data_IF_959005364323
#
_entry.id   IF_959005364323
#
_cell.length_a   1.000
_cell.length_b   1.000
_cell.length_c   1.000
_cell.angle_alpha   90.00
_cell.angle_beta   90.00
_cell.angle_gamma   90.00
#
_symmetry.space_group_name_H-M   'P 1'
#
loop_
_entity.id
_entity.type
_entity.pdbx_description
1 polymer ?
#
# COMPACT_ATOMS: atom_id res chain seq x y z
N UNK A 1 -4.32 6.82 3.96
CA UNK A 1 -5.36 6.42 4.34
C UNK A 1 -5.11 6.33 5.85
N UNK A 2 -6.15 6.92 7.37
CA UNK A 2 -6.07 7.39 8.57
C UNK A 2 -6.61 6.19 9.55
N UNK A 3 -6.02 5.41 9.88
CA UNK A 3 -6.99 4.32 10.86
C UNK A 3 -7.37 5.49 11.93
N UNK A 4 -9.01 5.19 11.90
CA UNK A 4 -9.58 6.45 13.17
C UNK A 4 -9.79 6.10 14.56
N UNK A 5 -10.12 4.45 14.63
CA UNK A 5 -10.45 3.36 15.30
C UNK A 5 -10.10 2.23 15.05
N UNK A 6 -9.74 0.90 15.78
CA UNK A 6 -9.78 -0.20 15.04
C UNK A 6 -10.92 -0.99 14.17
N UNK A 7 -10.37 -1.22 13.28
CA UNK A 7 -11.03 -1.51 11.91
C UNK A 7 -12.18 -0.10 11.39
N UNK A 8 -11.59 1.00 11.55
CA UNK A 8 -12.27 1.95 10.89
C UNK A 8 -11.07 2.74 9.85
N UNK A 9 -10.86 3.41 8.93
CA UNK A 9 -10.43 4.05 8.40
C UNK A 9 -11.08 5.37 7.68
N UNK A 10 -10.13 6.18 7.68
CA UNK A 10 -10.46 7.67 6.59
C UNK A 10 -9.86 7.71 5.06
N UNK A 11 -10.52 7.30 4.01
CA UNK A 11 -10.02 7.83 2.72
C UNK A 11 -10.06 9.24 2.06
N UNK A 12 -9.13 10.10 1.83
CA UNK A 12 -8.28 10.98 1.69
C UNK A 12 -7.95 11.44 0.33
N UNK A 13 -8.79 12.03 -0.42
CA UNK A 13 -8.34 13.01 -1.47
C UNK A 13 -7.51 14.05 -1.32
N UNK A 14 -5.79 13.66 -2.38
CA UNK A 14 -4.83 14.67 -2.08
C UNK A 14 -4.15 15.72 -3.40
N UNK A 15 -4.42 16.74 -2.96
CA UNK A 15 -3.56 17.77 -4.47
C UNK A 15 -2.10 18.38 -3.74
N UNK A 16 -1.41 17.90 -4.44
CA UNK A 16 0.18 18.09 -3.82
C UNK A 16 0.99 19.03 -5.11
N UNK A 17 1.06 20.32 -4.27
CA UNK A 17 1.59 21.60 -5.17
C UNK A 17 3.16 21.34 -4.71
N UNK A 18 4.33 22.02 -5.55
CA UNK A 18 5.33 22.43 -5.09
C UNK A 18 5.60 23.99 -6.14
N UNK A 19 6.10 25.03 -5.29
CA UNK A 19 5.99 26.37 -6.08
C UNK A 19 7.26 27.05 -5.67
N UNK A 20 7.89 27.75 -5.63
CA UNK A 20 9.44 29.05 -5.20
C UNK A 20 7.42 29.98 -4.22
N UNK A 21 8.22 30.89 -3.67
CA UNK A 21 7.27 31.79 -2.79
C UNK A 21 6.28 32.57 -3.56
N UNK A 22 7.05 33.31 -4.75
CA UNK A 22 6.19 34.00 -5.52
C UNK A 22 5.43 33.49 -6.39
N UNK A 23 5.27 32.33 -6.56
CA UNK A 23 4.28 31.58 -7.17
C UNK A 23 3.31 30.08 -6.53
N UNK A 24 3.28 31.21 -4.94
CA UNK A 24 2.44 29.98 -4.34
C UNK A 24 1.01 30.60 -4.53
N UNK A 25 0.65 31.93 -5.12
CA UNK A 25 -0.80 32.24 -5.93
C UNK A 25 -1.14 31.21 -6.48
N UNK A 26 -0.23 31.26 -7.83
CA UNK A 26 -0.20 30.77 -8.80
C UNK A 26 -0.87 29.03 -8.83
N UNK A 27 -0.01 28.28 -8.09
CA UNK A 27 -0.51 27.31 -7.67
C UNK A 27 -1.16 27.09 -6.93
N UNK A 28 -2.06 27.38 -5.74
CA UNK A 28 -3.50 28.25 -4.91
C UNK A 28 -4.73 28.08 -6.62
N UNK A 29 -4.47 28.90 -7.19
CA UNK A 29 -5.27 29.31 -8.45
C UNK A 29 -5.14 27.90 -9.52
N UNK A 30 -4.18 27.28 -9.66
CA UNK A 30 -4.49 25.80 -10.31
C UNK A 30 -4.69 24.83 -9.75
N UNK A 31 -4.38 25.01 -7.93
CA UNK A 31 -5.46 23.90 -7.55
C UNK A 31 -6.89 24.04 -7.55
N UNK A 32 -7.26 25.32 -6.89
CA UNK A 32 -8.73 25.91 -7.33
C UNK A 32 -9.29 25.64 -8.06
N UNK A 33 -8.70 26.02 -9.41
CA UNK A 33 -9.04 25.43 -11.37
C UNK A 33 -9.59 23.90 -11.34
N UNK A 34 -8.52 23.11 -10.95
CA UNK A 34 -8.55 21.65 -10.61
C UNK A 34 -9.89 21.47 -9.94
N UNK A 35 -9.93 21.69 -9.00
CA UNK A 35 -11.03 21.51 -8.24
C UNK A 35 -12.70 21.94 -8.27
N UNK A 36 -12.48 22.96 -8.88
CA UNK A 36 -13.89 23.83 -9.55
C UNK A 36 -14.59 23.92 -10.47
N UNK A 37 -13.02 23.65 -12.13
CA UNK A 37 -13.54 23.94 -12.77
C UNK A 37 -12.87 22.36 -14.14
N UNK A 38 -12.38 21.63 -13.76
CA UNK A 38 -12.57 20.43 -14.40
C UNK A 38 -13.72 19.85 -14.92
N UNK A 39 -13.56 19.64 -16.46
CA UNK A 39 -14.46 19.77 -17.43
C UNK A 39 -14.47 17.31 -16.82
N UNK A 40 -15.60 17.08 -16.28
CA UNK A 40 -15.73 15.92 -15.91
C UNK A 40 -16.76 15.39 -17.10
N UNK A 41 -17.34 16.39 -17.94
CA UNK A 41 -17.88 15.25 -18.73
C UNK A 41 -17.56 15.52 -20.43
N UNK A 42 -16.02 16.11 -20.65
CA UNK A 42 -15.56 15.84 -21.91
C UNK A 42 -15.16 14.13 -22.24
N UNK A 43 -16.18 13.35 -22.91
CA UNK A 43 -16.33 12.21 -23.58
C UNK A 43 -15.08 11.87 -23.71
N UNK A 44 -15.08 12.48 -24.99
CA UNK A 44 -13.33 11.56 -25.53
C UNK A 44 -12.40 11.82 -24.70
N UNK A 45 -12.22 13.06 -23.81
CA UNK A 45 -10.93 13.07 -22.85
C UNK A 45 -11.25 11.98 -22.07
N UNK A 46 -12.57 11.26 -21.13
CA UNK A 46 -12.37 10.40 -20.48
C UNK A 46 -12.32 9.16 -20.68
N UNK A 47 -12.79 8.62 -22.16
CA UNK A 47 -12.40 7.51 -23.15
C UNK A 47 -10.64 7.61 -23.11
N UNK A 48 -9.92 8.62 -23.76
CA UNK A 48 -8.59 8.43 -23.43
C UNK A 48 -7.83 8.02 -22.17
N UNK A 49 -8.51 9.18 -20.96
CA UNK A 49 -7.82 8.83 -19.42
C UNK A 49 -7.50 7.32 -19.22
N UNK A 50 -8.88 6.75 -19.70
CA UNK A 50 -9.20 5.14 -19.12
C UNK A 50 -8.17 4.67 -19.78
N UNK A 51 -8.04 4.19 -21.10
CA UNK A 51 -7.45 3.78 -22.07
C UNK A 51 -5.80 3.67 -21.26
N UNK A 52 -5.56 4.91 -21.71
CA UNK A 52 -3.84 5.17 -20.84
C UNK A 52 -3.72 4.74 -19.20
N UNK A 53 -4.91 5.26 -18.60
CA UNK A 53 -4.72 3.90 -17.00
C UNK A 53 -4.76 2.93 -17.19
N UNK A 54 -5.61 1.77 -17.53
CA UNK A 54 -5.22 0.72 -18.58
C UNK A 54 -4.09 0.27 -18.87
N UNK A 55 -3.63 0.90 -19.82
CA UNK A 55 -2.44 0.24 -20.25
C UNK A 55 -0.81 0.38 -19.09
N UNK A 56 -1.12 1.65 -18.30
CA UNK A 56 0.14 1.74 -17.52
C UNK A 56 0.06 1.17 -16.27
N UNK A 57 -1.74 1.00 -15.98
CA UNK A 57 -1.54 -0.53 -15.35
C UNK A 57 -1.19 -1.95 -15.23
N UNK A 58 -1.41 -2.30 -16.43
CA UNK A 58 -0.64 -3.59 -17.56
C UNK A 58 0.46 -3.66 -17.46
N UNK A 59 0.94 -2.43 -17.55
CA UNK A 59 2.84 -2.49 -17.68
C UNK A 59 3.18 -2.31 -16.25
N UNK A 60 2.40 -1.48 -15.03
CA UNK A 60 2.90 -1.69 -13.96
C UNK A 60 2.81 -3.15 -13.57
N UNK A 61 1.64 -3.98 -13.84
CA UNK A 61 1.78 -5.50 -13.30
C UNK A 61 2.28 -6.29 -13.60
N UNK A 62 2.99 -6.43 -14.85
CA UNK A 62 4.02 -6.96 -15.48
C UNK A 62 5.56 -6.57 -15.35
N UNK A 63 5.91 -5.46 -14.57
CA UNK A 63 7.24 -4.96 -14.11
C UNK A 63 7.08 -4.92 -12.98
N UNK A 64 6.10 -4.86 -11.69
CA UNK A 64 6.17 -4.91 -10.34
C UNK A 64 4.67 -5.78 -10.15
N UNK A 65 4.35 -6.62 -10.13
CA UNK A 65 3.20 -7.28 -9.88
C UNK A 65 3.21 -7.90 -8.65
N UNK A 66 4.63 -7.99 -7.72
CA UNK A 66 4.99 -8.15 -6.22
C UNK A 66 3.47 -7.65 -5.44
N UNK A 67 3.99 -5.76 -6.36
CA UNK A 67 3.15 -5.43 -4.79
C UNK A 67 2.01 -5.24 -5.24
N UNK A 68 1.03 -5.89 -6.54
CA UNK A 68 -0.13 -6.06 -7.06
C UNK A 68 -0.35 -7.21 -6.22
N UNK A 69 0.32 -8.13 -6.32
CA UNK A 69 -0.44 -9.54 -5.75
C UNK A 69 -0.12 -9.35 -4.21
N UNK A 70 0.92 -8.80 -3.37
CA UNK A 70 0.49 -8.42 -1.83
C UNK A 70 -0.72 -7.42 -1.13
N UNK A 71 -1.05 -6.42 -2.18
CA UNK A 71 -2.01 -6.12 -1.81
C UNK A 71 -3.49 -6.86 -2.11
N UNK A 72 -3.27 -7.60 -3.15
CA UNK A 72 -4.60 -8.39 -3.31
C UNK A 72 -5.06 -9.16 -2.12
N UNK A 73 -3.95 -10.15 -1.74
CA UNK A 73 -3.86 -11.08 -0.72
C UNK A 73 -3.92 -10.61 0.45
N UNK A 74 -3.75 -9.15 0.77
CA UNK A 74 -4.58 -8.45 2.55
C UNK A 74 -5.76 -8.14 2.15
N UNK A 75 -5.94 -7.72 1.03
CA UNK A 75 -7.09 -7.29 0.51
C UNK A 75 -8.53 -8.13 0.99
N UNK A 76 -8.34 -9.82 0.66
CA UNK A 76 -9.42 -10.64 1.12
C UNK A 76 -10.10 -10.24 2.85
N UNK A 77 -9.09 -9.68 3.41
CA UNK A 77 -9.55 -9.64 4.76
C UNK A 77 -9.42 -8.37 5.51
N UNK A 78 -8.59 -7.05 4.86
CA UNK A 78 -8.26 -5.88 5.48
C UNK A 78 -9.27 -4.97 4.76
N UNK A 79 -10.30 -4.06 5.46
CA UNK A 79 -11.06 -3.58 4.59
C UNK A 79 -9.84 -1.77 3.71
N UNK A 80 -8.77 -1.80 4.77
CA UNK A 80 -7.82 -0.65 4.61
C UNK A 80 -7.60 -0.86 2.77
N UNK A 81 -7.21 -2.09 3.03
CA UNK A 81 -6.24 -3.21 1.65
C UNK A 81 -7.07 -3.15 0.56
N UNK A 82 -8.77 -3.60 1.01
CA UNK A 82 -9.62 -3.81 -0.05
C UNK A 82 -10.07 -2.59 -1.02
N UNK A 83 -9.62 -1.55 0.07
CA UNK A 83 -9.55 -0.01 -0.63
C UNK A 83 -9.04 0.45 -1.29
N UNK A 84 -7.57 0.53 -0.92
CA UNK A 84 -7.21 0.64 -1.56
C UNK A 84 -6.68 -0.47 -2.64
N UNK A 85 -7.02 -1.82 -3.11
CA UNK A 85 -7.19 -2.58 -4.25
C UNK A 85 -8.22 -2.09 -5.40
N UNK A 86 -9.32 -1.87 -4.90
CA UNK A 86 -10.63 -1.23 -5.25
C UNK A 86 -10.17 0.42 -6.11
N UNK A 87 -8.85 0.93 -5.73
CA UNK A 87 -8.70 2.36 -6.13
C UNK A 87 -7.11 2.56 -6.58
N UNK A 88 -6.55 1.33 -6.57
CA UNK A 88 -5.20 1.57 -7.19
C UNK A 88 -4.55 -0.18 -7.29
N UNK A 89 -5.64 -1.22 -6.65
CA UNK A 89 -4.90 -2.13 -7.67
C UNK A 89 -5.45 -3.09 -8.59
N UNK A 90 -5.49 -4.76 -8.14
CA UNK A 90 -5.94 -5.64 -9.62
C UNK A 90 -7.42 -5.13 -9.62
N UNK A 91 -8.33 -5.19 -8.77
CA UNK A 91 -9.61 -4.55 -8.76
C UNK A 91 -10.12 -3.41 -9.49
N UNK A 92 -9.25 -2.18 -9.18
CA UNK A 92 -9.05 -1.08 -10.26
C UNK A 92 -9.35 -1.36 -11.37
N UNK A 93 -7.73 -2.37 -11.79
CA UNK A 93 -7.87 -2.65 -12.86
C UNK A 93 -8.43 -2.87 -14.07
N UNK A 94 -9.72 -4.15 -13.33
CA UNK A 94 -10.76 -4.84 -13.50
C UNK A 94 -11.71 -3.50 -13.79
N UNK A 95 -12.05 -2.46 -13.28
CA UNK A 95 -13.48 -1.84 -12.91
C UNK A 95 -13.05 -0.95 -14.34
N UNK A 96 -11.62 -0.65 -14.43
CA UNK A 96 -10.93 0.61 -15.24
C UNK A 96 -11.35 -0.20 -16.79
N UNK A 97 -11.06 -1.11 -16.84
CA UNK A 97 -10.56 -2.27 -18.06
C UNK A 97 -12.49 -2.28 -18.79
N UNK A 98 -13.45 -2.60 -17.58
CA UNK A 98 -14.51 -2.31 -17.88
C UNK A 98 -15.55 -1.29 -18.42
N UNK A 99 -15.16 -0.24 -17.10
CA UNK A 99 -15.71 1.42 -18.15
C UNK A 99 -14.93 2.08 -19.47
N UNK A 100 -13.40 1.20 -20.12
CA UNK A 100 -13.24 1.52 -21.41
C UNK A 100 -13.55 0.70 -22.39
N UNK A 101 -13.56 -0.91 -21.66
CA UNK A 101 -14.67 -2.01 -22.73
C UNK A 101 -15.99 -1.65 -23.19
N UNK A 102 -16.90 -1.06 -22.22
CA UNK A 102 -18.61 -1.09 -22.20
C UNK A 102 -18.45 0.62 -22.15
N UNK A 103 -17.65 1.77 -22.55
CA UNK A 103 -17.13 3.02 -22.66
C UNK A 103 -19.08 3.67 -22.90
N UNK A 104 -19.08 3.93 -24.37
CA UNK A 104 -20.34 4.18 -25.12
C UNK A 104 -21.82 3.88 -24.07
N UNK A 105 -21.59 2.47 -23.58
CA UNK A 105 -23.15 1.88 -22.61
C UNK A 105 -22.97 3.01 -21.09
N UNK A 106 -21.40 3.31 -20.51
CA UNK A 106 -21.78 3.47 -19.08
C UNK A 106 -20.95 5.25 -19.27
N UNK A 107 -20.77 5.72 -20.27
CA UNK A 107 -20.30 7.04 -20.08
C UNK A 107 -20.90 7.71 -19.05
N UNK A 108 -22.73 7.45 -19.33
CA UNK A 108 -23.31 8.37 -18.09
C UNK A 108 -23.58 8.43 -16.83
N UNK A 109 -23.42 7.07 -16.15
CA UNK A 109 -22.75 6.37 -15.36
C UNK A 109 -21.36 6.79 -14.72
N UNK A 110 -20.34 7.08 -15.44
CA UNK A 110 -19.18 7.41 -15.42
C UNK A 110 -19.26 9.11 -14.62
N UNK A 111 -19.97 9.68 -15.63
CA UNK A 111 -19.73 11.16 -15.79
C UNK A 111 -20.89 11.74 -14.21
N UNK A 112 -21.61 10.91 -14.17
CA UNK A 112 -22.58 11.01 -12.66
C UNK A 112 -22.15 10.85 -11.97
N UNK A 113 -20.86 10.34 -11.68
CA UNK A 113 -20.26 9.61 -10.58
C UNK A 113 -19.18 10.36 -10.52
N UNK A 114 -18.05 10.90 -11.13
CA UNK A 114 -17.53 11.85 -10.85
C UNK A 114 -17.73 13.07 -10.58
N UNK A 115 -19.57 13.55 -11.22
CA UNK A 115 -20.13 14.81 -10.32
C UNK A 115 -20.24 14.59 -9.20
N UNK A 116 -20.90 13.85 -8.81
CA UNK A 116 -21.28 13.23 -7.30
C UNK A 116 -19.94 12.89 -6.30
N UNK A 117 -19.05 12.65 -6.99
CA UNK A 117 -17.41 12.45 -5.83
C UNK A 117 -16.97 13.72 -5.82
N UNK A 118 -17.03 14.54 -6.99
CA UNK A 118 -16.38 15.75 -6.54
C UNK A 118 -17.55 16.87 -5.86
N UNK A 119 -18.81 16.87 -5.86
CA UNK A 119 -19.60 17.34 -4.81
C UNK A 119 -19.66 16.84 -3.25
N UNK A 120 -19.03 15.18 -3.02
CA UNK A 120 -18.91 14.61 -2.03
C UNK A 120 -17.98 15.47 -1.34
N UNK A 121 -16.39 15.27 -1.89
CA UNK A 121 -15.09 15.60 -1.36
C UNK A 121 -14.76 17.26 -1.31
N UNK A 122 -15.28 18.20 -2.25
CA UNK A 122 -14.45 19.13 -2.30
C UNK A 122 -15.80 20.37 -1.79
N UNK A 123 -15.45 20.12 -0.51
CA UNK A 123 -16.60 20.82 0.63
C UNK A 123 -14.92 21.27 1.68
N UNK A 124 -15.69 22.91 1.68
CA UNK A 124 -15.50 23.57 2.79
C UNK A 124 -14.37 23.17 3.95
N UNK A 125 -15.64 22.71 4.76
CA UNK A 125 -15.24 21.89 5.96
C UNK A 125 -14.41 19.95 5.98
N UNK A 126 -14.15 20.13 4.53
CA UNK A 126 -13.17 18.84 4.51
C UNK A 126 -12.22 19.30 4.16
N UNK A 127 -11.17 20.29 4.29
CA UNK A 127 -10.10 20.62 3.61
C UNK A 127 -9.13 20.22 5.02
N UNK A 128 -8.14 20.07 4.75
CA UNK A 128 -7.18 20.03 5.19
C UNK A 128 -5.85 20.33 4.82
N UNK A 129 -4.63 21.62 5.52
CA UNK A 129 -3.96 21.79 4.29
C UNK A 129 -2.44 21.69 5.16
N UNK A 130 -1.41 21.05 4.53
CA UNK A 130 -0.07 20.59 5.06
C UNK A 130 1.00 21.50 4.78
N UNK A 131 1.47 22.38 5.32
CA UNK A 131 2.55 23.40 4.33
C UNK A 131 3.45 23.11 4.93
N UNK A 132 4.59 22.85 3.75
CA UNK A 132 6.33 22.48 4.40
C UNK A 132 7.42 23.43 3.92
N UNK A 133 7.81 24.46 4.21
CA UNK A 133 8.69 25.00 3.91
C UNK A 133 9.26 26.51 4.81
N UNK A 134 9.23 27.82 4.75
CA UNK A 134 9.55 28.68 5.96
C UNK A 134 8.45 29.35 5.88
N UNK A 135 8.65 30.56 7.04
CA UNK A 135 7.59 31.13 7.35
C UNK A 135 6.76 32.19 6.59
N UNK A 136 7.91 32.97 6.03
CA UNK A 136 7.92 34.01 4.66
C UNK A 136 6.45 33.10 3.55
N UNK A 137 6.79 32.01 3.14
CA UNK A 137 6.07 31.54 2.10
C UNK A 137 4.64 30.82 3.38
N UNK A 138 4.49 30.77 4.37
CA UNK A 138 3.42 30.78 5.05
C UNK A 138 2.30 32.01 5.29
N UNK A 139 2.60 33.14 4.96
CA UNK A 139 2.20 34.35 4.93
C UNK A 139 0.86 34.28 3.82
N UNK A 140 2.07 33.97 2.36
CA UNK A 140 1.80 34.00 1.36
C UNK A 140 0.60 32.97 0.87
N UNK A 141 0.63 31.95 1.57
CA UNK A 141 -0.53 30.97 1.90
C UNK A 141 -1.32 31.15 2.38
N UNK A 142 -1.24 31.83 3.74
CA UNK A 142 -2.77 32.34 4.13
C UNK A 142 -3.63 33.34 3.74
N UNK A 143 -2.65 34.12 2.81
CA UNK A 143 -3.89 35.25 1.67
C UNK A 143 -4.30 34.28 0.94
N UNK A 144 -4.01 33.23 0.25
CA UNK A 144 -4.64 32.75 -0.97
C UNK A 144 -5.50 31.82 -0.69
N UNK A 145 -5.37 31.24 1.00
CA UNK A 145 -5.76 29.56 1.18
C UNK A 145 -7.24 30.19 1.46
N UNK A 146 -7.82 31.46 1.62
CA UNK A 146 -9.35 31.93 1.58
C UNK A 146 -10.24 31.69 0.81
N UNK A 147 -9.11 32.07 -0.72
CA UNK A 147 -10.17 32.41 -1.99
C UNK A 147 -10.32 31.02 -2.61
N UNK A 148 -9.55 29.68 -2.39
CA UNK A 148 -9.60 28.40 -2.49
C UNK A 148 -11.13 27.96 -1.75
N UNK A 149 -11.04 28.08 -0.74
CA UNK A 149 -11.83 27.88 0.49
C UNK A 149 -13.17 28.14 -0.08
N UNK A 150 -13.59 29.05 -0.06
CA UNK A 150 -14.43 30.26 -0.92
C UNK A 150 -15.29 29.67 -2.11
N UNK A 151 -14.09 28.85 -2.65
CA UNK A 151 -14.67 28.14 -4.20
C UNK A 151 -15.09 26.87 -3.81
N UNK A 152 -15.43 26.16 -2.94
CA UNK A 152 -15.95 25.04 -2.38
C UNK A 152 -17.13 24.60 -2.36
N UNK A 153 -18.00 23.31 -2.14
CA UNK A 153 -19.12 23.39 -1.55
C UNK A 153 -18.68 24.17 0.18
N UNK A 154 -20.26 24.49 0.19
CA UNK A 154 -20.36 24.93 1.32
C UNK A 154 -20.39 24.39 2.68
N UNK A 155 -20.68 23.09 2.80
CA UNK A 155 -20.94 22.58 3.92
C UNK A 155 -19.98 21.40 3.89
N UNK A 156 -19.85 20.53 5.44
CA UNK A 156 -19.14 19.35 5.12
C UNK A 156 -19.52 18.33 5.09
N UNK A 157 -19.21 17.22 3.96
CA UNK A 157 -19.80 16.25 3.80
C UNK A 157 -20.17 15.35 5.51
N UNK A 158 -21.73 14.71 5.44
CA UNK A 158 -22.42 14.10 6.31
C UNK A 158 -21.55 13.18 6.52
N UNK A 159 -21.26 12.51 7.85
CA UNK A 159 -20.38 11.14 7.97
C UNK A 159 -21.27 10.58 7.51
N UNK A 160 -20.41 9.21 7.07
CA UNK A 160 -21.43 8.06 6.60
C UNK A 160 -20.31 6.81 6.56
N UNK A 161 -21.03 6.06 6.78
CA UNK A 161 -19.85 4.63 7.21
C UNK A 161 -20.36 3.84 6.01
N UNK A 162 -19.15 3.57 4.90
CA UNK A 162 -19.26 2.48 3.71
C UNK A 162 -18.54 1.06 4.75
N UNK A 163 -19.47 -0.18 4.98
CA UNK A 163 -19.04 -1.15 5.07
C UNK A 163 -18.21 -2.02 3.67
N UNK A 164 -16.73 -2.24 4.13
CA UNK A 164 -16.25 -3.08 3.12
C UNK A 164 -16.41 -4.39 2.99
N UNK A 165 -17.11 -5.22 1.72
CA UNK A 165 -17.07 -6.55 2.56
C UNK A 165 -15.18 -6.96 1.77
N UNK A 166 -14.79 -7.63 2.81
CA UNK A 166 -13.63 -8.72 2.55
C UNK A 166 -13.94 -9.81 2.52
N UNK A 167 -13.69 -10.51 1.62
CA UNK A 167 -13.49 -12.06 1.29
C UNK A 167 -12.49 -13.11 1.03
N UNK A 168 -11.85 -14.09 1.52
CA UNK A 168 -11.11 -14.44 0.78
C UNK A 168 -10.89 -15.48 -0.54
N UNK A 169 -10.44 -15.09 -1.70
CA UNK A 169 -10.49 -15.46 -2.76
C UNK A 169 -9.35 -16.71 -3.33
N UNK A 170 -7.98 -16.22 -2.43
CA UNK A 170 -6.81 -17.17 -3.00
C UNK A 170 -6.40 -17.38 -5.14
N UNK A 171 -6.35 -16.06 -5.48
CA UNK A 171 -6.54 -16.11 -6.71
C UNK A 171 -5.20 -16.26 -7.57
N UNK A 172 -5.17 -16.39 -8.25
CA UNK A 172 -4.31 -17.20 -9.69
C UNK A 172 -3.93 -16.22 -10.47
N UNK A 173 -3.74 -14.94 -11.39
CA UNK A 173 -4.07 -14.59 -12.34
C UNK A 173 -2.74 -14.79 -13.65
N UNK A 174 -3.14 -14.99 -14.23
CA UNK A 174 -2.49 -15.29 -15.49
C UNK A 174 -2.23 -14.56 -16.34
N UNK A 175 -0.64 -14.71 -16.85
CA UNK A 175 -0.25 -13.64 -17.66
C UNK A 175 0.98 -14.24 -18.75
N UNK A 176 1.17 -13.39 -19.81
CA UNK A 176 2.14 -14.39 -20.69
C UNK A 176 3.67 -14.13 -19.74
N UNK A 177 3.64 -13.72 -19.01
CA UNK A 177 5.31 -13.79 -18.33
C UNK A 177 5.39 -14.69 -17.85
N UNK A 178 7.17 -14.89 -18.08
CA UNK A 178 7.73 -16.69 -17.91
C UNK A 178 7.96 -16.62 -16.15
N UNK A 179 7.76 -16.19 -15.15
CA UNK A 179 7.92 -15.73 -13.92
C UNK A 179 6.66 -15.40 -12.75
N UNK A 180 6.98 -15.74 -11.45
CA UNK A 180 5.27 -15.13 -10.95
C UNK A 180 5.78 -13.99 -9.94
N UNK A 181 5.20 -13.69 -9.42
CA UNK A 181 4.98 -12.68 -8.37
C UNK A 181 4.28 -13.34 -7.22
N UNK A 182 4.62 -14.34 -6.21
CA UNK A 182 3.76 -14.77 -5.51
C UNK A 182 4.12 -14.35 -4.08
N UNK A 183 2.44 -14.05 -3.63
CA UNK A 183 1.90 -13.73 -2.32
C UNK A 183 1.46 -14.33 -1.22
N UNK A 184 1.76 -14.71 0.01
CA UNK A 184 1.30 -14.93 0.84
C UNK A 184 0.80 -13.68 2.04
N UNK A 185 -0.27 -13.43 2.88
CA UNK A 185 -0.91 -12.44 3.42
C UNK A 185 -1.31 -13.04 4.61
N UNK A 186 -1.79 -11.80 5.98
CA UNK A 186 -2.61 -12.28 6.73
C UNK A 186 -2.79 -10.83 7.66
N UNK A 187 -3.26 -11.05 8.51
CA UNK A 187 -3.34 -10.01 9.80
C UNK A 187 -2.96 -10.73 11.20
N UNK A 188 -1.89 -10.38 11.63
CA UNK A 188 -1.69 -10.96 12.87
C UNK A 188 -2.24 -10.20 14.45
N UNK A 189 -2.60 -8.87 14.53
CA UNK A 189 -3.37 -8.61 15.16
C UNK A 189 -4.65 -8.90 15.70
N UNK A 190 -5.17 -9.34 14.66
CA UNK A 190 -6.79 -10.84 14.60
C UNK A 190 -6.47 -11.95 15.43
N UNK A 191 -5.29 -12.02 15.27
CA UNK A 191 -4.87 -13.36 16.19
C UNK A 191 -4.62 -13.30 17.87
N UNK A 192 -4.26 -11.56 18.00
CA UNK A 192 -3.87 -11.58 19.38
C UNK A 192 -2.00 -11.18 19.60
N UNK A 193 -1.46 -11.31 18.34
CA UNK A 193 -0.40 -10.63 18.10
C UNK A 193 -0.61 -9.02 18.18
N UNK A 194 0.72 -8.71 19.08
CA UNK A 194 1.05 -6.86 19.06
C UNK A 194 2.33 -6.53 17.67
N UNK A 195 2.17 -5.43 17.28
CA UNK A 195 3.42 -4.94 16.53
C UNK A 195 4.42 -4.63 17.55
N UNK A 196 5.53 -4.79 17.22
CA UNK A 196 6.73 -4.35 17.97
C UNK A 196 7.77 -3.97 16.78
N UNK A 197 8.39 -3.33 17.28
CA UNK A 197 9.71 -2.32 16.60
C UNK A 197 10.68 -3.88 16.43
N UNK A 198 11.00 -4.84 17.00
CA UNK A 198 11.69 -5.91 16.17
C UNK A 198 11.10 -6.39 14.78
N UNK A 199 10.43 -6.44 14.46
CA UNK A 199 9.43 -6.82 13.11
C UNK A 199 10.22 -5.64 11.81
N UNK A 200 11.16 -4.46 12.52
CA UNK A 200 11.60 -3.82 11.41
C UNK A 200 12.89 -4.32 11.29
N UNK A 201 13.35 -4.78 12.30
CA UNK A 201 14.68 -6.31 12.45
C UNK A 201 14.43 -7.53 11.55
N UNK A 202 13.47 -7.97 11.49
CA UNK A 202 12.69 -9.09 10.91
C UNK A 202 13.09 -8.76 9.37
N UNK A 203 12.22 -8.01 9.20
CA UNK A 203 12.59 -7.19 7.39
C UNK A 203 13.86 -7.30 6.98
N UNK A 204 15.02 -7.02 7.81
CA UNK A 204 16.28 -6.86 7.10
C UNK A 204 16.81 -8.42 7.22
N UNK A 205 16.80 -9.52 8.28
CA UNK A 205 17.33 -10.38 8.62
C UNK A 205 16.44 -11.34 7.07
N UNK A 206 15.01 -11.63 7.07
CA UNK A 206 14.83 -11.84 6.23
C UNK A 206 14.71 -11.43 4.52
N UNK A 207 15.44 -10.53 4.11
CA UNK A 207 16.08 -9.83 3.15
C UNK A 207 17.28 -10.25 3.13
N UNK A 208 18.33 -10.91 3.64
CA UNK A 208 19.51 -11.20 3.82
C UNK A 208 19.78 -12.47 4.16
N UNK A 209 18.73 -13.40 5.42
CA UNK A 209 18.78 -15.10 5.39
C UNK A 209 18.06 -15.43 4.58
N UNK A 210 16.69 -16.16 5.27
CA UNK A 210 16.24 -17.46 5.13
C UNK A 210 15.58 -17.04 4.02
N UNK A 211 14.69 -16.36 3.60
CA UNK A 211 13.71 -15.73 2.30
C UNK A 211 14.65 -15.62 1.11
N UNK A 212 16.34 -14.61 1.32
CA UNK A 212 17.10 -14.60 0.41
C UNK A 212 18.01 -15.95 0.12
N UNK A 213 18.27 -16.38 1.13
CA UNK A 213 19.14 -17.94 0.30
C UNK A 213 17.97 -19.05 -0.01
N UNK A 214 16.95 -19.12 0.70
CA UNK A 214 15.88 -20.04 -0.09
C UNK A 214 14.94 -19.78 -1.76
N UNK A 215 14.49 -18.35 -1.65
CA UNK A 215 13.89 -17.89 -2.76
C UNK A 215 14.56 -17.56 -3.83
N UNK A 216 15.71 -16.54 -3.42
CA UNK A 216 16.64 -16.00 -4.64
C UNK A 216 17.79 -16.62 -4.83
N UNK A 217 18.65 -17.55 -3.98
CA UNK A 217 19.81 -18.27 -3.98
C UNK A 217 19.82 -19.27 -4.79
N UNK A 218 18.79 -20.22 -3.36
CA UNK A 218 18.89 -21.51 -4.24
C UNK A 218 17.21 -21.43 -5.16
N UNK A 219 16.50 -21.03 -4.80
CA UNK A 219 15.39 -20.74 -5.80
C UNK A 219 15.15 -20.21 -6.98
N UNK A 220 16.34 -19.09 -7.39
CA UNK A 220 16.12 -18.77 -8.74
C UNK A 220 15.42 -17.07 -9.11
N UNK A 221 14.81 -17.18 -7.92
CA UNK A 221 13.96 -15.68 -8.07
C UNK A 221 15.08 -14.43 -7.92
N UNK A 222 14.01 -13.72 -8.64
CA UNK A 222 15.12 -11.96 -8.74
C UNK A 222 15.26 -11.03 -6.99
N UNK A 223 14.48 -11.70 -6.65
CA UNK A 223 14.00 -10.83 -5.34
C UNK A 223 12.59 -11.57 -4.48
N UNK A 224 12.72 -11.30 -2.77
CA UNK A 224 11.67 -11.64 -1.93
C UNK A 224 11.61 -10.60 -1.15
N UNK A 225 10.43 -10.50 -0.34
CA UNK A 225 10.25 -9.42 0.48
C UNK A 225 9.17 -9.69 1.60
N UNK A 226 9.11 -9.38 2.63
CA UNK A 226 8.09 -9.15 3.52
C UNK A 226 8.17 -7.83 4.42
N UNK A 227 7.07 -7.56 4.73
CA UNK A 227 6.47 -6.35 5.56
C UNK A 227 5.97 -6.40 6.82
N UNK A 228 5.49 -5.92 7.76
CA UNK A 228 4.38 -5.99 8.91
C UNK A 228 4.38 -4.62 8.79
N UNK A 229 2.99 -4.27 9.70
CA UNK A 229 2.78 -3.01 9.67
C UNK A 229 1.78 -2.83 10.96
N UNK A 230 1.86 -1.19 11.48
CA UNK A 230 1.00 -1.59 12.81
C UNK A 230 -0.21 -1.39 13.03
N UNK A 231 -0.91 -1.73 11.95
CA UNK A 231 -2.35 -2.36 11.57
C UNK A 231 -2.70 -3.31 11.96
N UNK A 232 -1.36 -4.55 11.95
CA UNK A 232 -1.54 -5.91 11.94
C UNK A 232 -1.22 -6.47 10.77
N UNK A 233 -1.64 -6.09 9.15
CA UNK A 233 -1.11 -6.55 8.31
C UNK A 233 0.39 -7.22 8.00
N UNK A 234 0.75 -8.20 7.23
CA UNK A 234 1.88 -8.96 7.35
C UNK A 234 2.03 -9.64 5.97
N UNK A 235 2.57 -9.33 5.17
CA UNK A 235 3.00 -10.47 4.06
C UNK A 235 4.57 -10.91 4.11
N UNK A 236 4.42 -11.83 3.04
CA UNK A 236 5.57 -12.53 2.12
C UNK A 236 5.46 -12.51 0.37
N UNK A 237 6.37 -11.88 -0.11
CA UNK A 237 6.17 -12.12 -1.43
C UNK A 237 7.56 -12.41 -2.61
N UNK A 238 7.50 -13.25 -3.36
CA UNK A 238 8.65 -13.21 -4.57
C UNK A 238 8.35 -12.20 -5.42
N UNK A 239 9.62 -12.16 -5.81
CA UNK A 239 9.52 -11.11 -7.40
C UNK A 239 10.44 -11.99 -8.26
N UNK A 240 9.65 -12.21 -9.38
CA UNK A 240 10.07 -12.49 -10.81
C UNK A 240 10.77 -14.07 -10.17
N UNK A 241 9.99 -15.11 -9.65
CA UNK A 241 10.27 -16.19 -9.09
C UNK A 241 9.95 -17.00 -10.25
N UNK A 242 10.80 -18.27 -10.31
CA UNK A 242 10.24 -19.35 -11.34
C UNK A 242 9.91 -20.45 -10.49
N UNK A 243 9.51 -20.31 -9.75
CA UNK A 243 8.45 -21.22 -8.84
C UNK A 243 7.15 -20.81 -8.09
N UNK A 244 6.42 -21.62 -7.68
CA UNK A 244 5.38 -21.34 -7.01
C UNK A 244 5.06 -21.36 -6.11
N UNK A 245 4.43 -22.96 -5.80
CA UNK A 245 3.97 -24.01 -4.20
C UNK A 245 5.13 -24.35 -3.96
N UNK A 246 6.86 -24.57 -3.82
CA UNK A 246 8.00 -24.43 -3.59
C UNK A 246 7.97 -22.96 -2.63
N UNK A 247 7.81 -22.03 -3.54
CA UNK A 247 8.12 -20.61 -2.61
C UNK A 247 7.12 -19.91 -1.75
N UNK A 248 6.00 -20.97 -1.97
CA UNK A 248 4.72 -20.19 -0.69
C UNK A 248 5.13 -21.52 0.69
N UNK A 249 5.56 -23.10 -0.10
CA UNK A 249 5.89 -23.67 1.28
C UNK A 249 7.27 -22.79 1.90
N UNK A 250 8.38 -22.15 1.26
CA UNK A 250 9.20 -21.64 2.16
C UNK A 250 8.67 -20.70 3.12
N UNK A 251 7.75 -19.75 2.75
CA UNK A 251 6.81 -18.98 3.40
C UNK A 251 6.40 -19.33 5.02
N UNK A 252 5.87 -20.58 4.47
CA UNK A 252 5.27 -21.88 5.63
C UNK A 252 6.23 -21.73 6.58
N UNK A 253 7.81 -22.44 6.50
CA UNK A 253 8.95 -22.43 7.32
C UNK A 253 9.25 -21.23 7.82
N UNK A 254 8.93 -19.88 7.97
CA UNK A 254 9.56 -19.01 8.44
C UNK A 254 9.10 -19.29 10.11
N UNK A 255 7.96 -19.37 10.01
CA UNK A 255 7.98 -19.60 12.02
C UNK A 255 8.83 -20.44 12.71
N UNK A 256 9.24 -21.73 11.89
CA UNK A 256 10.18 -22.83 12.63
C UNK A 256 11.82 -22.07 12.27
N UNK A 257 11.80 -21.56 11.61
CA UNK A 257 13.23 -20.80 11.39
C UNK A 257 13.38 -19.65 12.39
N UNK A 258 12.23 -18.95 12.55
CA UNK A 258 12.78 -18.06 13.76
C UNK A 258 12.56 -18.39 14.91
N UNK A 259 11.85 -19.79 15.22
CA UNK A 259 11.74 -20.77 17.15
C UNK A 259 13.67 -20.87 17.29
N UNK A 260 13.78 -21.63 15.94
CA UNK A 260 15.32 -21.76 15.91
C UNK A 260 16.48 -20.70 15.61
N UNK A 261 16.02 -19.67 15.27
CA UNK A 261 17.05 -18.71 15.26
C UNK A 261 17.73 -18.35 16.09
N UNK A 262 19.47 -18.26 15.53
CA UNK A 262 20.67 -18.58 16.58
C UNK A 262 21.45 -17.29 15.68
N UNK A 263 21.96 -16.78 16.58
CA UNK A 263 22.92 -15.40 16.04
C UNK A 263 24.00 -14.94 16.68
N UNK A 264 24.95 -14.29 16.39
CA UNK A 264 26.01 -14.13 17.25
C UNK A 264 26.01 -12.72 17.48
N UNK A 265 26.08 -12.08 18.61
CA UNK A 265 26.17 -10.71 18.94
C UNK A 265 26.49 -9.37 18.28
N UNK A 266 27.94 -9.88 17.37
CA UNK A 266 27.94 -9.05 16.28
C UNK A 266 26.85 -8.93 14.81
N UNK A 267 26.37 -10.39 14.38
CA UNK A 267 25.55 -10.42 13.84
C UNK A 267 23.99 -9.67 13.87
N UNK A 268 23.93 -10.02 15.64
CA UNK A 268 22.86 -9.24 15.85
C UNK A 268 22.87 -7.36 15.55
N UNK A 269 24.00 -6.79 15.77
CA UNK A 269 24.50 -5.54 16.50
C UNK A 269 24.24 -4.75 14.45
N UNK A 270 24.69 -6.08 13.92
CA UNK A 270 24.30 -5.67 12.17
C UNK A 270 23.19 -5.58 11.65
N UNK A 271 22.12 -6.35 11.92
CA UNK A 271 21.11 -6.07 11.73
C UNK A 271 20.19 -4.73 12.47
N UNK A 272 20.50 -4.70 13.61
CA UNK A 272 20.35 -3.62 14.28
C UNK A 272 21.02 -2.09 13.61
N UNK A 273 21.94 -2.09 13.29
CA UNK A 273 22.71 -1.02 12.45
C UNK A 273 21.80 -0.75 10.95
N UNK A 274 21.68 -2.02 10.29
CA UNK A 274 21.17 -2.11 9.04
C UNK A 274 19.38 -1.25 9.47
N UNK A 275 18.84 -1.65 10.23
CA UNK A 275 17.88 -1.49 10.58
C UNK A 275 17.50 0.22 11.01
N UNK A 276 18.17 0.29 11.68
CA UNK A 276 18.49 1.67 12.50
C UNK A 276 18.82 2.75 11.15
N UNK A 277 19.86 2.14 10.14
CA UNK A 277 20.17 2.82 9.09
C UNK A 277 19.11 2.83 7.87
N UNK A 278 18.14 2.71 8.16
CA UNK A 278 17.14 2.30 6.81
C UNK A 278 15.88 3.48 7.68
N UNK A 279 15.92 3.90 8.92
CA UNK A 279 15.01 4.38 9.47
C UNK A 279 15.63 5.68 9.52
N UNK A 280 16.46 5.77 9.99
CA UNK A 280 17.44 7.26 9.92
C UNK A 280 17.98 7.94 8.49
N UNK A 281 17.34 7.25 7.01
CA UNK A 281 17.88 7.96 5.92
C UNK A 281 17.69 9.42 6.36
N UNK A 282 18.63 10.43 5.40
CA UNK A 282 18.69 11.79 5.19
C UNK A 282 17.54 11.86 4.54
N UNK A 283 16.66 12.91 4.54
CA UNK A 283 15.31 13.35 4.22
C UNK A 283 15.04 14.88 3.49
N UNK A 284 14.88 15.18 2.64
CA UNK A 284 14.41 16.48 2.02
C UNK A 284 13.68 17.12 2.64
N UNK A 285 13.61 18.05 2.64
CA UNK A 285 12.16 19.23 3.64
C UNK A 285 10.87 18.77 2.93
N UNK A 286 10.43 18.35 2.08
CA UNK A 286 9.91 18.11 1.69
C UNK A 286 8.86 16.32 1.95
N UNK A 287 10.30 15.64 2.15
CA UNK A 287 10.08 14.36 2.66
C UNK A 287 9.96 14.39 4.32
N UNK A 288 10.17 15.04 4.34
CA UNK A 288 10.29 15.24 6.34
C UNK A 288 8.62 15.77 6.23
N UNK A 289 8.01 17.34 5.17
CA UNK A 289 6.27 17.05 5.64
C UNK A 289 5.46 15.90 5.24
N UNK A 290 5.83 15.25 3.90
CA UNK A 290 4.99 13.91 3.80
C UNK A 290 5.01 13.10 4.46
N UNK A 291 6.52 13.34 5.68
CA UNK A 291 6.40 11.94 7.18
C UNK A 291 5.52 12.74 8.12
N UNK A 292 5.39 14.03 8.34
CA UNK A 292 4.75 14.07 9.16
C UNK A 292 3.09 14.71 8.99
N UNK A 293 2.80 14.78 8.47
CA UNK A 293 1.69 14.44 7.46
C UNK A 293 0.99 13.39 7.68
N UNK A 294 1.64 12.06 7.69
CA UNK A 294 1.33 10.96 7.80
C UNK A 294 1.51 10.42 9.17
N UNK A 295 2.21 10.93 9.93
CA UNK A 295 2.55 10.31 11.43
C UNK A 295 1.09 11.42 12.19
N UNK A 296 0.59 12.44 11.69
CA UNK A 296 -0.39 13.12 12.20
C UNK A 296 -1.54 12.59 11.80
N UNK A 297 -2.31 12.16 10.34
CA UNK A 297 -2.55 11.67 10.12
C UNK A 297 -3.43 9.81 10.42
N UNK A 298 -2.22 9.42 11.02
CA UNK A 298 -2.36 8.09 11.66
C UNK A 298 -2.19 8.06 12.61
N UNK A 299 -2.28 9.31 13.70
CA UNK A 299 -1.80 9.30 15.04
C UNK A 299 -1.08 9.00 15.67
N UNK A 300 0.46 8.70 14.83
CA UNK A 300 1.60 7.79 15.60
C UNK A 300 2.39 9.53 15.87
N UNK A 301 2.27 8.86 17.39
CA UNK A 301 2.89 9.73 18.57
C UNK A 301 4.77 9.55 18.30
N UNK A 302 5.39 10.88 18.85
CA UNK A 302 6.79 10.46 18.97
C UNK A 302 7.00 9.42 20.03
N UNK A 303 6.16 9.59 21.25
CA UNK A 303 6.27 8.59 22.21
C UNK A 303 5.92 6.84 21.70
N UNK A 304 5.34 6.74 20.33
CA UNK A 304 5.06 5.38 20.20
C UNK A 304 6.56 5.64 18.72
N UNK A 305 7.51 6.79 18.15
CA UNK A 305 8.08 6.49 17.76
C UNK A 305 9.58 6.13 18.44
N UNK A 306 9.51 6.51 19.37
CA UNK A 306 10.52 6.15 20.79
C UNK A 306 10.66 5.05 20.83
N UNK A 307 9.69 4.31 21.63
CA UNK A 307 9.40 3.15 21.96
C UNK A 307 9.96 2.16 21.04
N UNK A 308 9.27 2.30 19.66
CA UNK A 308 9.85 1.39 18.76
C UNK A 308 11.13 1.50 18.57
N UNK A 309 11.73 2.71 18.61
CA UNK A 309 13.47 2.60 18.14
C UNK A 309 13.61 2.23 19.71
N UNK A 310 13.56 2.42 20.74
CA UNK A 310 14.32 1.80 21.95
C UNK A 310 14.22 0.04 21.44
N UNK A 311 12.51 -0.52 21.15
CA UNK A 311 12.51 -1.83 20.77
C UNK A 311 13.56 -2.48 19.52
N UNK A 312 13.81 -1.72 19.19
CA UNK A 312 15.35 -2.13 17.73
C UNK A 312 16.56 -1.70 18.77
N UNK A 313 16.89 -1.14 19.09
CA UNK A 313 18.18 -0.57 19.54
C UNK A 313 18.50 -1.75 20.68
N UNK A 314 17.39 -2.23 21.63
CA UNK A 314 17.72 -3.31 22.74
C UNK A 314 17.37 -4.35 22.16
N UNK A 315 16.83 -4.96 21.14
CA UNK A 315 16.62 -6.21 20.70
C UNK A 315 17.85 -7.27 20.35
N UNK A 316 17.18 -8.78 20.96
CA UNK A 316 18.15 -9.29 21.38
C UNK A 316 18.01 -10.73 20.36
N UNK A 317 18.17 -11.93 20.48
CA UNK A 317 17.96 -12.80 19.80
C UNK A 317 16.60 -13.34 20.03
N UNK A 318 15.98 -13.93 21.41
CA UNK A 318 15.05 -13.94 21.81
C UNK A 318 13.78 -12.92 21.03
N UNK A 319 13.83 -11.41 21.55
CA UNK A 319 13.53 -10.90 20.76
C UNK A 319 12.81 -11.44 19.22
N UNK A 320 13.75 -11.72 18.57
CA UNK A 320 13.71 -12.20 17.38
C UNK A 320 12.50 -13.69 17.06
N UNK A 321 13.38 -14.63 17.84
CA UNK A 321 12.39 -15.67 18.14
C UNK A 321 11.09 -15.53 18.73
N UNK A 322 10.69 -14.64 19.96
CA UNK A 322 9.52 -14.37 19.81
C UNK A 322 8.85 -14.00 18.57
N UNK A 323 9.05 -13.57 17.19
CA UNK A 323 8.37 -12.64 16.28
C UNK A 323 7.90 -14.00 15.58
N UNK A 324 8.11 -15.51 15.52
CA UNK A 324 7.74 -16.25 15.25
C UNK A 324 6.07 -16.79 15.55
N UNK A 325 5.33 -16.25 16.52
CA UNK A 325 4.00 -16.01 16.93
C UNK A 325 3.32 -15.27 15.68
N UNK A 326 3.90 -14.12 15.55
CA UNK A 326 3.43 -13.06 14.19
C UNK A 326 3.49 -13.88 13.19
N UNK A 327 5.02 -14.20 12.82
CA UNK A 327 4.82 -15.22 11.32
C UNK A 327 3.65 -15.92 10.95
N UNK A 328 3.71 -17.10 11.99
CA UNK A 328 2.51 -17.98 12.31
C UNK A 328 1.29 -17.51 12.12
N UNK A 329 0.73 -16.70 12.88
CA UNK A 329 -0.54 -15.15 12.62
C UNK A 329 -0.66 -15.44 11.09
N UNK A 330 0.20 -14.45 11.03
CA UNK A 330 -0.06 -14.38 9.35
C UNK A 330 -0.37 -15.34 8.27
N UNK A 331 0.50 -16.38 8.36
CA UNK A 331 0.68 -17.64 7.30
C UNK A 331 -0.62 -18.08 7.43
N UNK A 332 -0.85 -18.04 8.67
CA UNK A 332 -2.41 -19.14 9.21
C UNK A 332 -3.55 -18.75 9.05
N UNK A 333 -3.60 -17.37 7.69
CA UNK A 333 -4.92 -16.97 7.34
C UNK A 333 -5.07 -17.15 5.85
N UNK A 334 -3.66 -17.92 5.08
CA UNK A 334 -3.33 -18.61 4.02
C UNK A 334 -3.73 -17.85 2.84
N UNK A 335 -3.63 -16.96 2.78
CA UNK A 335 -4.27 -15.26 1.86
C UNK A 335 -3.17 -15.47 0.52
N UNK A 336 -3.52 -16.07 -0.19
CA UNK A 336 -2.62 -16.68 -1.69
C UNK A 336 -3.16 -15.44 -2.67
N UNK A 337 -2.15 -14.77 -3.44
CA UNK A 337 -2.20 -14.16 -5.01
C UNK A 337 -0.98 -14.43 -5.50
N UNK A 338 -1.24 -14.81 -6.82
CA UNK A 338 -0.24 -14.87 -7.54
C UNK A 338 -0.74 -14.18 -9.30
N UNK A 339 0.41 -13.05 -9.25
CA UNK A 339 0.30 -13.08 -11.05
C UNK A 339 1.60 -13.24 -11.50
N UNK A 340 1.48 -14.21 -12.44
CA UNK A 340 2.61 -14.72 -13.27
C UNK A 340 2.15 -15.72 -14.03
N UNK A 341 3.34 -16.14 -14.50
CA UNK A 341 3.04 -17.76 -15.79
C UNK A 341 2.16 -18.46 -16.02
N UNK A 342 1.43 -18.36 -17.15
CA UNK A 342 -0.31 -19.13 -17.30
C UNK A 342 0.06 -20.81 -17.15
N UNK A 343 0.94 -21.08 -17.59
CA UNK A 343 1.01 -22.47 -17.47
C UNK A 343 1.81 -22.85 -15.80
N UNK A 344 2.41 -22.34 -15.49
CA UNK A 344 2.62 -22.52 -13.76
C UNK A 344 1.32 -22.30 -12.65
N UNK A 345 0.67 -21.27 -13.25
CA UNK A 345 -0.43 -21.52 -12.60
C UNK A 345 -1.33 -22.59 -12.32
N UNK A 346 -1.97 -23.21 -13.76
CA UNK A 346 -2.52 -23.85 -14.13
C UNK A 346 -2.16 -25.43 -14.16
N UNK A 347 -0.81 -25.89 -13.92
CA UNK A 347 0.08 -26.61 -13.17
C UNK A 347 -0.50 -26.63 -11.45
N UNK A 348 -0.39 -25.94 -11.26
CA UNK A 348 -0.95 -25.82 -9.45
C UNK A 348 -1.62 -25.19 -9.32
N UNK A 349 -2.96 -25.28 -9.99
CA UNK A 349 -4.51 -24.57 -10.12
C UNK A 349 -5.20 -25.29 -8.31
N UNK A 350 -4.88 -25.89 -8.00
CA UNK A 350 -5.28 -26.36 -6.58
C UNK A 350 -4.72 -25.73 -5.48
N UNK A 351 -4.16 -24.76 -5.18
CA UNK A 351 -3.56 -23.64 -4.26
C UNK A 351 -4.47 -22.63 -4.50
N UNK A 352 -5.59 -22.16 -5.40
CA UNK A 352 -6.17 -21.53 -5.49
C UNK A 352 -7.84 -21.54 -5.78
N UNK A 353 -8.69 -20.81 -5.49
CA UNK A 353 -9.97 -20.92 -5.56
C UNK A 353 -10.21 -20.14 -6.90
N UNK A 354 -9.48 -19.37 -7.38
CA UNK A 354 -10.06 -18.92 -8.72
C UNK A 354 -8.84 -18.90 -9.57
N UNK A 355 -8.81 -18.84 -10.67
CA UNK A 355 -7.59 -19.03 -11.63
C UNK A 355 -8.11 -17.73 -12.86
N UNK A 356 -7.80 -16.89 -13.00
CA UNK A 356 -8.30 -15.89 -14.81
C UNK A 356 -7.10 -15.09 -15.17
N UNK A 357 -7.27 -14.99 -16.19
CA UNK A 357 -6.29 -14.33 -16.99
C UNK A 357 -6.24 -12.61 -16.35
N UNK A 358 -5.37 -12.08 -16.61
CA UNK A 358 -5.25 -10.30 -15.62
C UNK A 358 -5.79 -9.74 -16.54
N UNK A 359 -5.30 -9.95 -18.31
CA UNK A 359 -5.33 -8.94 -19.08
C UNK A 359 -6.08 -10.09 -20.58
#
# INVERSE_FOLDING_TARGET
MTKVKEKEFKATFEIKGKALYGQIPFAIRMMKEILTASKLDDEKRLKEILSMTKTRLQDRFLSAGHSAAALRAMSYKSPISKFKDTTNGIEYYQNIREMEEHFDEKKEEIISGLKALSELLFRKGNVMISYTASREGLAVLEEEIGSLKEALYPERTPESRCILHCEKKNEGFKTSSKVQFAAKAGNFIDAGEEYNGALQILKVIMSYEYLWINIRVKGGAYGCMSNFNRIGEGYFVSYRDPNLGRTLEIYDGVPEYLENFTVSERDMTKYIIGTISNIDQPMTPATKGDRSMNLYMNHVSAEMIRKEREQILTANQEDIRALAGVARAVLANDQICVIGNEAKIEEEKELFMTVENLF
#
